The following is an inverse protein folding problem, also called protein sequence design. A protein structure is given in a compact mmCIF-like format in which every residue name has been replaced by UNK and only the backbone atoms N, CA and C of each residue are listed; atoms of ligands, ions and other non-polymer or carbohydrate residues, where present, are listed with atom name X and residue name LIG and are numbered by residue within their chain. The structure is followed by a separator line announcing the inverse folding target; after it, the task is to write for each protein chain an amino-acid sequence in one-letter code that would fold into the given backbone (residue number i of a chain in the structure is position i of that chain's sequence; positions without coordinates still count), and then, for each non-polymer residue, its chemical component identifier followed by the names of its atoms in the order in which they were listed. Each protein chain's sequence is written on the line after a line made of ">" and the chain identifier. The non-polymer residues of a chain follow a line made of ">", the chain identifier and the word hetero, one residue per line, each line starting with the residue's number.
data_IF_584546635740
#
_entry.id   IF_584546635740
#
_cell.length_a   1.000
_cell.length_b   1.000
_cell.length_c   1.000
_cell.angle_alpha   90.00
_cell.angle_beta   90.00
_cell.angle_gamma   90.00
#
_symmetry.space_group_name_H-M   'P 1'
#
loop_
_entity.id
_entity.type
_entity.pdbx_description
1 polymer ?
#
# COMPACT_ATOMS: atom_id res chain seq x y z
N UNK A 1 -22.64 -0.23 4.08
CA UNK A 1 -21.90 1.07 4.62
C UNK A 1 -20.55 0.89 3.73
N UNK A 2 -19.83 1.84 2.90
CA UNK A 2 -18.40 1.61 2.50
C UNK A 2 -17.35 2.50 3.79
N UNK A 3 -16.22 1.56 3.77
CA UNK A 3 -15.70 2.05 4.53
C UNK A 3 -14.07 2.44 3.83
N UNK A 4 -13.18 3.45 4.07
CA UNK A 4 -11.92 3.80 3.58
C UNK A 4 -11.05 3.71 5.06
N UNK A 5 -10.09 3.16 4.51
CA UNK A 5 -8.62 3.02 5.39
C UNK A 5 -7.57 3.82 4.62
N UNK A 6 -7.32 4.78 5.27
CA UNK A 6 -5.78 5.62 4.44
C UNK A 6 -4.42 5.29 5.45
N UNK A 7 -3.43 4.53 4.75
CA UNK A 7 -2.39 4.69 4.93
C UNK A 7 -1.46 6.02 4.87
N UNK A 8 -0.92 6.93 5.76
CA UNK A 8 -0.24 8.23 5.38
C UNK A 8 0.86 7.89 6.35
N UNK A 9 1.97 7.60 5.20
CA UNK A 9 3.14 7.11 5.88
C UNK A 9 3.69 7.97 6.73
N UNK A 10 4.24 7.55 7.58
CA UNK A 10 5.11 8.94 8.68
C UNK A 10 4.41 9.71 9.42
N UNK A 11 2.77 10.00 8.84
CA UNK A 11 1.88 10.51 9.72
C UNK A 11 2.30 10.54 11.41
N UNK A 12 2.49 11.61 12.03
CA UNK A 12 2.23 11.63 13.71
C UNK A 12 1.57 12.36 14.29
N UNK A 13 1.05 12.19 15.44
CA UNK A 13 0.08 13.12 16.65
C UNK A 13 0.84 14.63 16.09
N UNK A 14 2.44 14.80 15.97
CA UNK A 14 2.97 16.19 16.00
C UNK A 14 2.06 16.83 14.71
N UNK A 15 2.13 16.11 13.48
CA UNK A 15 1.13 16.36 12.29
C UNK A 15 0.18 17.01 12.40
N UNK A 16 -0.39 16.25 12.97
CA UNK A 16 -1.89 16.64 13.19
C UNK A 16 -1.98 17.67 14.39
N UNK A 17 -1.01 18.02 15.13
CA UNK A 17 -1.08 19.37 16.09
C UNK A 17 -0.31 20.51 15.13
N UNK A 18 0.32 19.93 14.54
CA UNK A 18 0.79 21.57 13.64
C UNK A 18 0.30 22.41 13.09
N UNK A 19 -0.73 22.73 12.85
CA UNK A 19 -1.60 23.17 12.06
C UNK A 19 -1.82 23.69 10.87
N UNK A 20 -0.35 22.72 10.13
CA UNK A 20 -0.63 22.55 8.88
C UNK A 20 -1.69 22.04 7.97
N UNK A 21 -2.32 20.80 8.95
CA UNK A 21 -3.18 19.99 8.53
C UNK A 21 -4.38 20.29 8.90
N UNK A 22 -5.10 21.49 8.82
CA UNK A 22 -6.67 22.12 9.21
C UNK A 22 -7.86 21.03 9.16
N UNK A 23 -8.09 20.20 8.24
CA UNK A 23 -8.98 19.20 7.71
C UNK A 23 -8.62 17.84 8.51
N UNK A 24 -7.84 17.24 8.95
CA UNK A 24 -7.08 16.45 9.74
C UNK A 24 -6.89 16.62 11.26
N UNK A 25 -6.82 17.95 11.45
CA UNK A 25 -6.84 18.40 12.75
C UNK A 25 -8.67 18.46 13.69
N UNK A 26 -9.09 19.23 12.34
CA UNK A 26 -10.34 19.51 12.60
C UNK A 26 -11.28 18.14 12.95
N UNK A 27 -10.95 17.05 11.83
CA UNK A 27 -11.10 15.13 11.97
C UNK A 27 -10.79 14.69 13.36
N UNK A 28 -9.95 14.93 13.48
CA UNK A 28 -9.17 14.53 14.99
C UNK A 28 -9.55 15.42 16.31
N UNK A 29 -10.41 16.63 16.16
CA UNK A 29 -11.10 16.82 17.61
C UNK A 29 -12.16 16.68 17.48
N UNK A 30 -13.12 16.06 16.34
CA UNK A 30 -14.11 15.36 16.40
C UNK A 30 -14.62 14.04 16.76
N UNK A 31 -13.42 13.19 16.53
CA UNK A 31 -13.23 11.75 16.65
C UNK A 31 -12.45 11.34 17.61
N UNK A 32 -12.36 10.22 17.77
CA UNK A 32 -11.68 9.17 18.85
C UNK A 32 -10.35 9.10 17.56
N UNK A 33 -9.55 9.35 18.16
CA UNK A 33 -8.30 8.35 17.61
C UNK A 33 -6.82 8.56 18.95
N UNK A 34 -5.85 7.32 18.16
CA UNK A 34 -5.30 6.57 19.88
C UNK A 34 -3.96 6.82 18.86
N UNK A 35 -2.98 6.41 19.85
CA UNK A 35 -1.04 6.40 19.52
C UNK A 35 -1.56 4.94 18.68
N UNK A 36 -0.45 4.45 18.25
CA UNK A 36 -0.46 3.49 18.34
C UNK A 36 0.85 2.92 17.99
N UNK A 37 1.18 1.34 18.85
CA UNK A 37 2.60 0.95 19.21
C UNK A 37 3.19 0.58 17.41
N UNK A 38 4.39 1.38 17.07
CA UNK A 38 4.73 1.27 14.92
C UNK A 38 5.23 -0.38 15.57
N UNK A 39 4.94 -1.03 14.34
CA UNK A 39 5.59 -2.20 13.68
C UNK A 39 7.20 -2.32 13.81
N UNK A 40 7.33 -3.29 14.20
CA UNK A 40 9.39 -3.29 14.31
C UNK A 40 9.65 -4.57 13.34
N UNK A 41 10.25 -4.41 12.66
CA UNK A 41 11.22 -3.35 12.02
C UNK A 41 10.28 -1.84 11.37
N UNK A 42 10.59 -0.55 12.03
CA UNK A 42 9.61 0.34 11.35
C UNK A 42 9.82 0.89 10.12
N UNK A 43 9.57 -0.16 9.23
CA UNK A 43 9.66 -0.26 7.89
C UNK A 43 8.00 -0.46 7.07
N UNK A 44 7.89 0.30 5.71
CA UNK A 44 6.69 -0.07 5.18
C UNK A 44 6.00 -1.33 4.89
N UNK A 45 7.05 -2.30 4.26
CA UNK A 45 6.59 -3.70 3.75
C UNK A 45 5.87 -3.99 5.21
N UNK A 46 6.73 -4.35 6.50
CA UNK A 46 6.04 -4.82 7.74
C UNK A 46 5.14 -4.19 8.21
N UNK A 47 5.08 -2.89 8.36
CA UNK A 47 3.86 -2.13 9.41
C UNK A 47 3.29 -2.29 8.33
N UNK A 48 2.40 -2.19 6.84
CA UNK A 48 1.61 -2.33 6.76
C UNK A 48 1.02 -3.80 6.35
N UNK A 49 2.03 -4.83 6.41
CA UNK A 49 1.42 -6.35 6.12
C UNK A 49 1.37 -6.37 7.85
N UNK A 50 1.08 -5.76 9.00
CA UNK A 50 1.25 -5.98 10.03
C UNK A 50 -0.41 -5.20 10.41
N UNK A 51 -0.93 -4.01 9.59
CA UNK A 51 -2.19 -3.87 9.77
C UNK A 51 -3.29 -4.20 8.81
N UNK A 52 -2.74 -5.01 7.60
CA UNK A 52 -3.59 -5.66 6.76
C UNK A 52 -3.88 -7.13 6.89
N UNK A 53 -2.88 -7.59 8.23
CA UNK A 53 -3.26 -9.06 8.47
C UNK A 53 -3.57 -9.61 9.86
N UNK A 54 -3.31 -7.97 10.91
CA UNK A 54 -3.59 -7.98 11.98
C UNK A 54 -2.78 -8.80 13.32
N UNK A 55 -1.71 -9.42 12.08
CA UNK A 55 -0.75 -10.76 13.09
C UNK A 55 0.55 -9.81 12.87
N UNK A 56 1.70 -10.18 13.82
CA UNK A 56 3.41 -9.70 13.51
C UNK A 56 4.19 -10.20 12.63
N UNK A 57 5.32 -9.67 12.46
CA UNK A 57 6.21 -9.92 11.68
C UNK A 57 6.41 -11.97 11.47
N UNK A 58 6.88 -12.47 12.88
CA UNK A 58 6.97 -13.92 13.03
C UNK A 58 5.97 -14.03 12.42
N UNK A 59 4.33 -13.75 12.34
CA UNK A 59 3.42 -14.74 11.28
C UNK A 59 3.26 -14.44 10.10
N UNK A 60 3.10 -13.39 9.75
CA UNK A 60 2.72 -12.59 8.37
C UNK A 60 3.85 -12.88 6.93
N UNK A 61 5.47 -13.31 7.83
CA UNK A 61 6.58 -13.13 7.09
C UNK A 61 7.22 -12.06 6.73
N UNK A 62 6.71 -11.18 6.75
CA UNK A 62 6.91 -9.60 5.96
C UNK A 62 8.16 -9.06 7.21
N UNK A 63 9.55 -8.98 7.34
CA UNK A 63 10.67 -8.60 8.44
C UNK A 63 11.17 -7.21 7.85
N UNK A 64 10.60 -6.58 6.52
CA UNK A 64 11.11 -5.48 5.76
C UNK A 64 11.01 -5.33 4.52
N UNK A 65 11.34 -4.51 3.86
CA UNK A 65 11.38 -3.80 2.35
C UNK A 65 12.25 -4.51 1.57
N UNK A 66 13.00 -5.23 2.16
CA UNK A 66 13.91 -6.44 1.34
C UNK A 66 14.48 -7.11 2.34
N UNK A 67 15.33 -8.53 1.89
CA UNK A 67 16.14 -9.20 2.50
C UNK A 67 16.70 -10.04 1.29
N UNK A 68 18.12 -10.63 2.19
CA UNK A 68 18.81 -11.64 1.43
C UNK A 68 18.05 -13.25 1.51
N UNK A 69 17.65 -13.15 0.02
CA UNK A 69 17.48 -14.76 -0.38
C UNK A 69 18.79 -15.66 0.14
N UNK A 70 18.84 -16.73 0.87
CA UNK A 70 20.16 -17.29 0.75
C UNK A 70 19.76 -18.74 -0.27
N UNK A 71 19.04 -18.93 -0.96
CA UNK A 71 18.76 -20.45 -2.20
C UNK A 71 19.14 -19.43 -3.30
N UNK A 72 18.75 -17.86 -3.59
CA UNK A 72 19.38 -17.38 -4.48
C UNK A 72 20.69 -16.86 -5.08
N UNK A 73 21.43 -16.53 -3.35
CA UNK A 73 22.29 -15.87 -2.88
C UNK A 73 21.82 -14.14 -3.64
N UNK A 74 20.39 -13.57 -3.50
CA UNK A 74 20.49 -12.54 -4.53
C UNK A 74 19.48 -12.20 -3.22
N UNK A 75 20.57 -10.27 -3.20
CA UNK A 75 19.26 -9.37 -2.86
C UNK A 75 18.22 -9.03 -3.14
N UNK A 76 17.17 -8.94 -2.25
CA UNK A 76 15.76 -8.77 -3.36
C UNK A 76 15.11 -7.53 -2.38
N UNK A 77 14.49 -6.23 -2.47
CA UNK A 77 13.67 -5.08 -2.47
C UNK A 77 12.84 -5.09 -2.89
N UNK A 78 11.27 -4.56 -2.47
CA UNK A 78 10.06 -4.00 -3.30
C UNK A 78 9.41 -5.32 -3.51
N UNK A 79 9.63 -6.26 -3.26
CA UNK A 79 8.58 -7.39 -4.29
C UNK A 79 7.51 -7.13 -3.49
N UNK A 80 6.67 -7.49 -4.81
CA UNK A 80 5.03 -7.10 -4.36
C UNK A 80 4.25 -8.30 -4.76
N UNK A 81 4.33 -9.30 -5.14
CA UNK A 81 3.84 -10.86 -5.02
C UNK A 81 3.25 -11.06 -3.74
N UNK A 82 1.67 -10.87 -3.53
CA UNK A 82 0.76 -11.06 -2.63
C UNK A 82 0.98 -12.21 -2.25
N UNK A 83 1.81 -13.52 -2.66
CA UNK A 83 2.34 -14.66 -1.82
C UNK A 83 3.01 -14.60 -0.57
N UNK A 84 4.31 -13.62 -0.70
CA UNK A 84 4.84 -13.78 0.58
C UNK A 84 4.53 -13.05 1.85
N UNK A 85 2.95 -12.97 1.43
CA UNK A 85 2.66 -12.31 3.26
C UNK A 85 1.62 -13.85 3.59
N UNK A 86 2.86 -14.38 4.64
CA UNK A 86 2.11 -15.70 5.49
C UNK A 86 0.67 -16.02 6.10
N UNK A 87 -0.36 -14.50 5.76
CA UNK A 87 -1.26 -14.60 6.64
C UNK A 87 -2.30 -14.18 6.22
N UNK A 88 -3.62 -14.53 6.63
CA UNK A 88 -4.77 -13.71 5.80
C UNK A 88 -4.96 -12.36 5.58
N UNK A 89 -5.74 -11.84 4.60
CA UNK A 89 -5.42 -10.30 4.88
C UNK A 89 -6.87 -10.22 5.52
N UNK A 90 -7.28 -9.15 5.25
CA UNK A 90 -8.39 -8.57 6.42
C UNK A 90 -9.61 -8.73 5.47
N UNK A 91 -9.57 -8.41 4.50
CA UNK A 91 -10.87 -8.76 3.35
C UNK A 91 -11.03 -9.78 3.06
N UNK A 92 -9.74 -10.87 3.21
CA UNK A 92 -10.21 -12.62 3.22
C UNK A 92 -10.92 -13.23 4.75
N UNK A 93 -10.55 -12.46 5.66
CA UNK A 93 -11.53 -12.76 7.04
C UNK A 93 -12.58 -12.49 6.89
N UNK A 94 -12.96 -11.08 6.39
CA UNK A 94 -14.33 -10.51 6.64
C UNK A 94 -15.21 -10.92 5.53
N UNK A 95 -14.62 -12.06 4.19
CA UNK A 95 -15.29 -12.36 2.96
C UNK A 95 -15.50 -14.16 3.72
N UNK A 96 -15.44 -14.50 4.22
CA UNK A 96 -15.64 -15.53 5.36
C UNK A 96 -17.35 -15.53 6.02
N UNK A 97 -17.43 -14.22 6.26
CA UNK A 97 -18.69 -14.14 7.34
C UNK A 97 -19.54 -13.36 6.29
N UNK A 98 -18.98 -12.04 5.52
CA UNK A 98 -19.96 -11.63 4.30
C UNK A 98 -19.59 -12.14 2.93
N UNK A 99 -19.57 -13.05 2.00
CA UNK A 99 -19.45 -13.35 0.86
C UNK A 99 -19.40 -12.51 0.02
N UNK A 100 -20.12 -11.48 -0.53
CA UNK A 100 -20.67 -9.98 -0.97
C UNK A 100 -19.73 -9.04 -0.90
N UNK A 101 -18.71 -9.35 0.27
CA UNK A 101 -17.83 -7.72 0.27
C UNK A 101 -16.92 -7.54 -0.45
N UNK A 102 -17.34 -6.38 -1.16
CA UNK A 102 -15.80 -5.85 -2.38
C UNK A 102 -14.83 -4.67 -1.58
N UNK A 103 -13.60 -5.39 -1.68
CA UNK A 103 -12.27 -4.82 -1.55
C UNK A 103 -11.78 -4.09 -2.47
N UNK A 104 -11.61 -2.95 -2.64
CA UNK A 104 -10.24 -1.95 -3.55
C UNK A 104 -9.14 -1.91 -2.73
N UNK A 105 -7.96 -2.56 -2.75
CA UNK A 105 -6.32 -2.63 -2.38
C UNK A 105 -6.21 -1.74 -3.64
N UNK A 106 -5.49 -0.01 -2.79
CA UNK A 106 -5.08 1.10 -3.94
C UNK A 106 -3.66 1.62 -3.35
N UNK A 107 -2.00 0.84 -4.09
CA UNK A 107 -1.31 1.20 -3.32
C UNK A 107 -0.37 0.81 -1.86
N UNK A 108 -1.53 -0.07 -1.48
CA UNK A 108 -0.69 -0.91 -0.40
C UNK A 108 0.11 -2.05 -0.72
N UNK A 109 1.45 -2.32 0.14
CA UNK A 109 2.19 -3.26 -0.71
C UNK A 109 2.13 -5.07 -0.78
N UNK A 110 2.80 -5.59 -1.56
CA UNK A 110 2.51 -6.86 -1.45
C UNK A 110 1.09 -7.16 -2.23
N UNK A 111 0.86 -5.82 -3.41
CA UNK A 111 -0.69 -6.07 -4.50
C UNK A 111 -0.80 -6.93 -5.53
N UNK A 112 0.66 -7.20 -5.88
CA UNK A 112 0.45 -8.32 -6.87
C UNK A 112 -0.34 -9.72 -6.60
N UNK A 113 -1.59 -10.06 -7.31
CA UNK A 113 -1.91 -11.37 -7.24
C UNK A 113 -2.49 -11.27 -5.88
N UNK A 114 -2.71 -9.96 -5.26
CA UNK A 114 -4.08 -9.97 -4.29
C UNK A 114 -5.24 -10.60 -4.35
N UNK A 115 -5.98 -11.34 -3.32
CA UNK A 115 -7.53 -11.30 -3.75
C UNK A 115 -8.61 -10.55 -3.65
N UNK A 116 -8.14 -8.98 -3.70
CA UNK A 116 -9.10 -7.76 -3.94
C UNK A 116 -9.97 -7.71 -5.12
N UNK A 117 -11.26 -7.24 -4.91
CA UNK A 117 -11.61 -7.44 -6.32
C UNK A 117 -10.97 -6.47 -7.12
N UNK A 118 -10.84 -5.11 -6.48
CA UNK A 118 -9.75 -4.11 -7.20
C UNK A 118 -8.41 -3.68 -6.60
N UNK A 119 -7.65 -3.88 -7.82
CA UNK A 119 -6.36 -3.26 -7.26
C UNK A 119 -5.54 -2.38 -7.86
N UNK A 120 -4.51 -1.51 -7.49
CA UNK A 120 -3.86 -0.91 -8.12
C UNK A 120 -2.03 -0.31 -7.76
N UNK A 121 -1.11 -0.73 -8.01
CA UNK A 121 -0.04 -0.24 -7.57
C UNK A 121 0.98 -0.23 -8.80
N UNK A 122 2.00 0.50 -7.95
CA UNK A 122 3.28 0.95 -8.81
C UNK A 122 3.97 0.05 -9.27
N UNK A 123 3.92 -0.24 -10.91
CA UNK A 123 4.73 -1.14 -11.51
C UNK A 123 5.76 -0.61 -12.60
N UNK A 124 6.77 -0.63 -12.73
CA UNK A 124 7.91 -0.43 -13.95
C UNK A 124 7.50 -1.57 -14.90
N UNK A 125 7.27 -1.33 -15.94
CA UNK A 125 7.40 -2.34 -16.91
C UNK A 125 8.87 -2.58 -17.79
N UNK A 126 9.22 -3.38 -17.46
CA UNK A 126 10.48 -3.57 -18.11
C UNK A 126 10.10 -4.00 -19.46
N UNK A 127 11.13 -3.51 -20.62
CA UNK A 127 10.87 -3.54 -21.70
C UNK A 127 12.14 -4.72 -22.42
N UNK A 128 12.03 -5.21 -23.38
CA UNK A 128 12.81 -6.33 -23.89
C UNK A 128 14.11 -5.98 -24.39
N UNK A 129 14.35 -4.59 -24.86
CA UNK A 129 15.30 -3.61 -25.06
C UNK A 129 16.47 -3.34 -23.98
N UNK A 130 15.68 -3.16 -22.42
CA UNK A 130 16.21 -2.71 -21.06
C UNK A 130 15.45 -1.60 -21.24
N UNK A 131 14.75 -1.00 -21.69
CA UNK A 131 13.65 0.14 -21.38
C UNK A 131 12.51 0.02 -19.89
N UNK A 132 12.94 1.03 -19.35
CA UNK A 132 11.44 0.68 -18.01
C UNK A 132 10.40 1.99 -18.62
N UNK A 133 9.34 1.73 -18.71
CA UNK A 133 8.00 2.31 -18.98
C UNK A 133 7.37 2.72 -17.11
N UNK A 134 7.60 3.28 -16.62
CA UNK A 134 7.00 4.02 -15.23
C UNK A 134 5.60 3.88 -15.51
N UNK A 135 4.88 3.21 -14.36
CA UNK A 135 3.43 2.87 -14.80
C UNK A 135 2.93 2.58 -13.57
N UNK A 136 1.64 2.07 -13.56
CA UNK A 136 0.93 1.16 -12.64
C UNK A 136 0.40 -0.07 -13.30
N UNK A 137 0.33 -1.43 -11.91
CA UNK A 137 -0.46 -2.81 -12.78
C UNK A 137 -1.39 -2.21 -11.78
N UNK A 138 -2.71 -2.54 -11.73
CA UNK A 138 -4.00 -2.65 -11.87
C UNK A 138 -5.09 -4.19 -12.44
N UNK A 139 -5.88 -4.74 -11.58
CA UNK A 139 -6.65 -5.67 -11.54
C UNK A 139 -8.32 -4.81 -11.50
N UNK A 140 -9.13 -5.20 -12.38
CA UNK A 140 -9.14 -5.35 -13.71
C UNK A 140 -8.28 -4.88 -14.43
N UNK A 141 -7.52 -5.34 -15.59
CA UNK A 141 -6.64 -4.67 -16.04
C UNK A 141 -7.00 -3.45 -16.88
N UNK A 142 -8.49 -3.46 -17.09
CA UNK A 142 -8.93 -2.76 -18.23
C UNK A 142 -9.21 -1.17 -17.10
N UNK A 143 -8.87 -1.07 -16.02
CA UNK A 143 -8.83 -0.11 -14.91
C UNK A 143 -7.51 1.06 -15.26
N UNK A 144 -6.44 0.44 -15.29
CA UNK A 144 -5.06 0.92 -15.96
C UNK A 144 -5.69 2.31 -17.02
N UNK A 145 -5.82 1.68 -18.20
CA UNK A 145 -6.30 2.83 -18.96
C UNK A 145 -7.08 3.73 -18.66
N UNK A 146 -8.44 3.35 -17.87
CA UNK A 146 -9.44 3.89 -17.57
C UNK A 146 -9.37 5.28 -16.47
N UNK A 147 -8.18 4.89 -15.47
CA UNK A 147 -8.18 5.66 -14.54
C UNK A 147 -6.58 7.02 -15.53
N UNK A 148 -6.30 6.50 -16.12
CA UNK A 148 -5.34 7.20 -17.36
C UNK A 148 -5.84 8.67 -17.82
N UNK A 149 -7.34 7.80 -18.34
CA UNK A 149 -8.47 8.58 -19.24
C UNK A 149 -8.65 9.72 -18.07
N UNK A 150 -9.17 9.36 -16.67
CA UNK A 150 -9.68 10.14 -16.22
C UNK A 150 -8.60 11.25 -15.26
N UNK A 151 -7.31 10.87 -15.08
CA UNK A 151 -6.50 11.43 -13.97
C UNK A 151 -5.25 12.04 -14.94
N UNK A 152 -5.02 11.41 -16.03
CA UNK A 152 -3.66 11.61 -16.84
C UNK A 152 -2.53 10.48 -16.35
N UNK A 153 -1.28 10.68 -17.12
CA UNK A 153 -0.45 9.81 -16.70
C UNK A 153 0.12 9.44 -15.28
N UNK A 154 0.06 8.75 -15.20
CA UNK A 154 0.78 8.14 -13.37
C UNK A 154 1.69 8.86 -12.79
N UNK A 155 2.12 9.92 -12.04
CA UNK A 155 3.53 10.96 -11.55
C UNK A 155 4.31 9.94 -10.99
N UNK A 156 4.77 8.91 -11.78
CA UNK A 156 5.50 7.75 -10.56
C UNK A 156 6.89 8.55 -9.94
N UNK A 157 7.30 9.66 -10.82
CA UNK A 157 8.32 10.30 -10.03
C UNK A 157 8.32 10.99 -8.77
N UNK A 158 7.07 11.72 -8.62
CA UNK A 158 6.69 11.90 -7.03
C UNK A 158 5.65 11.03 -6.21
N UNK A 159 5.60 9.85 -6.49
CA UNK A 159 5.09 8.54 -6.15
C UNK A 159 5.61 8.44 -4.61
N UNK A 160 7.03 8.36 -4.29
CA UNK A 160 7.98 7.57 -3.60
C UNK A 160 9.05 8.18 -3.79
N UNK A 161 10.28 8.12 -2.58
CA UNK A 161 11.84 8.98 -2.40
C UNK A 161 11.38 10.44 -2.39
N UNK A 162 12.43 10.80 -1.96
CA UNK A 162 12.86 11.93 -1.42
C UNK A 162 12.13 13.07 -2.54
N UNK A 163 11.52 13.05 -3.42
CA UNK A 163 10.27 13.80 -4.51
C UNK A 163 8.88 13.45 -4.71
N UNK A 164 8.71 12.64 -3.30
CA UNK A 164 7.67 12.50 -2.77
C UNK A 164 6.29 13.47 -2.39
N UNK A 165 5.11 13.96 -3.71
CA UNK A 165 4.71 15.01 -3.69
C UNK A 165 3.27 15.16 -3.91
N UNK A 166 2.38 16.24 -3.54
CA UNK A 166 1.34 16.35 -4.32
C UNK A 166 0.56 16.08 -5.52
N UNK A 167 1.13 15.69 -6.17
CA UNK A 167 1.17 15.34 -8.14
C UNK A 167 0.80 13.88 -7.92
N UNK A 168 1.62 13.32 -6.56
CA UNK A 168 0.89 11.41 -6.68
C UNK A 168 -0.07 11.60 -5.87
N UNK A 169 -0.75 13.04 -5.09
CA UNK A 169 -1.67 12.60 -4.33
C UNK A 169 -3.29 13.07 -4.88
N UNK A 170 -2.88 13.76 -5.95
CA UNK A 170 -3.81 14.43 -6.98
C UNK A 170 -4.28 13.77 -8.07
N UNK A 171 -3.47 12.79 -8.89
CA UNK A 171 -3.89 12.17 -9.25
C UNK A 171 -4.35 10.77 -8.47
#
# INVERSE_FOLDING_TARGET
>A
MRRAVLNVVGLSARDIESGLMPRLSARARRSAWTKIKPAFPAVTCTAQSDYLTGVRPSQHGIVGNGWYDRALSEVHFWKQSNRLVHAPKVWEVIRKQRPQFKTANCFWWYNMGTSSDLSVTPRPIYQADGGKIFDIASFPSKLRPALKEALGEFPFHTFWGPRAGIEATQW
#
